data_IF_078000393636
#
_entry.id   IF_078000393636
#
_cell.length_a   1.000
_cell.length_b   1.000
_cell.length_c   1.000
_cell.angle_alpha   90.00
_cell.angle_beta   90.00
_cell.angle_gamma   90.00
#
_symmetry.space_group_name_H-M   'P 1'
#
loop_
_entity.id
_entity.type
_entity.pdbx_description
1 polymer ?
#
# COMPACT_ATOMS: atom_id res chain seq x y z
N UNK A 1 26.41 18.88 8.39
CA UNK A 1 26.01 17.75 9.03
C UNK A 1 24.37 18.22 9.76
N UNK A 2 23.32 18.07 9.20
CA UNK A 2 22.13 18.77 10.16
C UNK A 2 22.01 17.64 11.20
N UNK A 3 21.64 17.56 12.42
CA UNK A 3 21.67 16.85 13.56
C UNK A 3 19.78 16.62 13.60
N UNK A 4 19.43 15.30 13.39
CA UNK A 4 18.31 14.37 13.61
C UNK A 4 17.36 14.94 14.74
N UNK A 5 16.49 15.82 14.58
CA UNK A 5 15.58 15.92 15.54
C UNK A 5 14.69 15.20 16.14
N UNK A 6 14.37 15.22 17.50
CA UNK A 6 13.29 14.77 18.46
C UNK A 6 11.35 14.36 17.55
N UNK A 7 11.82 15.52 16.87
CA UNK A 7 10.66 15.13 15.67
C UNK A 7 10.69 14.22 14.63
N UNK A 8 11.70 13.91 14.10
CA UNK A 8 12.20 13.14 13.00
C UNK A 8 12.17 11.49 13.39
N UNK A 9 12.37 11.31 15.07
CA UNK A 9 12.20 9.95 15.18
C UNK A 9 11.46 9.83 15.90
N UNK A 10 10.44 10.23 16.18
CA UNK A 10 9.00 10.12 16.55
C UNK A 10 7.92 9.44 15.10
N UNK A 11 8.27 10.76 14.46
CA UNK A 11 7.94 10.01 12.89
C UNK A 11 8.25 8.89 12.46
N UNK A 12 9.48 8.76 12.25
CA UNK A 12 10.69 7.32 12.12
C UNK A 12 9.92 6.40 13.05
N UNK A 13 9.22 6.12 14.17
CA UNK A 13 9.25 5.32 14.98
C UNK A 13 7.81 4.96 14.48
N UNK A 14 6.76 6.02 13.99
CA UNK A 14 5.61 5.86 13.79
C UNK A 14 5.56 4.79 12.68
N UNK A 15 6.18 5.70 11.67
CA UNK A 15 6.03 4.59 10.05
C UNK A 15 6.69 3.45 10.16
N UNK A 16 7.40 3.23 11.13
CA UNK A 16 7.95 1.92 11.24
C UNK A 16 7.37 0.91 11.90
N UNK A 17 6.37 1.60 12.92
CA UNK A 17 5.23 0.78 13.74
C UNK A 17 3.77 0.87 12.42
N UNK A 18 3.45 1.33 11.72
CA UNK A 18 1.97 1.51 10.53
C UNK A 18 2.79 0.29 9.22
N UNK A 19 4.30 0.26 9.36
CA UNK A 19 4.41 -0.77 8.11
C UNK A 19 4.52 -2.01 8.77
N UNK A 20 4.80 -2.28 10.43
CA UNK A 20 4.66 -3.46 10.70
C UNK A 20 3.19 -3.59 10.92
N UNK A 21 2.27 -2.63 11.16
CA UNK A 21 0.85 -3.48 10.83
C UNK A 21 0.40 -3.66 9.33
N UNK A 22 0.89 -2.88 8.53
CA UNK A 22 0.13 -3.39 7.13
C UNK A 22 1.09 -4.76 6.46
N UNK A 23 2.45 -5.06 7.01
CA UNK A 23 3.10 -6.00 7.07
C UNK A 23 2.34 -7.69 7.69
N UNK A 24 1.57 -7.21 9.10
CA UNK A 24 1.39 -8.30 9.37
C UNK A 24 -0.62 -8.33 8.92
N UNK A 25 -1.07 -7.11 8.40
CA UNK A 25 -2.41 -7.53 7.39
C UNK A 25 -2.34 -8.26 6.25
N UNK A 26 -1.24 -7.35 5.11
CA UNK A 26 -0.83 -8.63 4.44
C UNK A 26 -0.98 -10.24 4.12
N UNK A 27 0.18 -9.95 5.76
CA UNK A 27 0.26 -11.77 6.24
C UNK A 27 -0.92 -12.22 6.14
N UNK A 28 -1.70 -12.38 6.89
CA UNK A 28 -3.06 -12.39 7.15
C UNK A 28 -3.97 -12.81 6.46
N UNK A 29 -4.16 -11.97 5.13
CA UNK A 29 -5.30 -11.87 4.25
C UNK A 29 -4.54 -12.71 3.26
N UNK A 30 -3.39 -12.37 2.96
CA UNK A 30 -3.06 -13.09 1.43
C UNK A 30 -1.50 -13.74 1.42
N UNK A 31 -1.00 -13.58 2.59
CA UNK A 31 0.41 -14.73 2.81
C UNK A 31 0.39 -15.92 2.58
N UNK A 32 -0.91 -16.84 2.56
CA UNK A 32 -1.17 -18.38 2.78
C UNK A 32 -2.20 -18.18 1.13
N UNK A 33 -2.32 -19.40 0.72
CA UNK A 33 -3.27 -19.96 -0.45
C UNK A 33 -4.55 -20.14 0.83
N UNK A 34 -5.86 -19.95 0.47
CA UNK A 34 -6.71 -20.68 0.89
C UNK A 34 -7.05 -21.84 0.86
N UNK A 35 -7.58 -23.23 1.38
CA UNK A 35 -7.54 -24.07 1.20
C UNK A 35 -9.04 -24.21 0.07
N UNK A 36 -9.00 -25.55 -0.98
CA UNK A 36 -10.01 -25.65 -1.46
C UNK A 36 -11.33 -25.50 -0.96
N UNK A 37 -12.29 -24.95 -1.09
CA UNK A 37 -13.47 -25.37 -1.20
C UNK A 37 -14.41 -26.23 -1.95
N UNK A 38 -14.60 -27.32 -1.79
CA UNK A 38 -15.27 -27.96 -2.79
C UNK A 38 -16.80 -27.48 -2.77
N UNK A 39 -16.89 -27.39 -3.91
CA UNK A 39 -18.25 -27.06 -4.28
C UNK A 39 -18.71 -25.51 -4.47
N UNK A 40 -17.64 -24.81 -3.78
CA UNK A 40 -18.09 -23.12 -3.72
C UNK A 40 -18.47 -22.70 -4.60
N UNK A 41 -19.19 -22.20 -5.57
CA UNK A 41 -19.81 -20.97 -6.53
C UNK A 41 -18.84 -20.37 -6.72
N UNK A 42 -17.88 -19.29 -7.04
CA UNK A 42 -17.90 -17.83 -7.69
C UNK A 42 -18.83 -17.02 -6.86
N UNK A 43 -18.49 -16.32 -5.95
CA UNK A 43 -19.47 -15.05 -5.39
C UNK A 43 -18.60 -14.12 -6.18
N UNK A 44 -19.35 -13.82 -6.87
CA UNK A 44 -18.97 -12.20 -7.13
C UNK A 44 -19.06 -11.45 -6.42
N UNK A 45 -18.45 -10.62 -6.24
CA UNK A 45 -17.95 -9.33 -4.78
C UNK A 45 -17.65 -8.15 -6.01
N UNK A 46 -18.54 -6.84 -5.26
CA UNK A 46 -18.12 -6.34 -5.61
C UNK A 46 -16.38 -5.62 -5.72
N UNK A 47 -16.15 -4.78 -6.65
CA UNK A 47 -14.60 -4.66 -7.11
C UNK A 47 -13.95 -3.67 -5.79
N UNK A 48 -12.63 -3.32 -5.21
CA UNK A 48 -12.40 -2.40 -4.58
C UNK A 48 -12.47 -1.06 -5.41
N UNK A 49 -12.73 0.09 -4.62
CA UNK A 49 -12.55 1.26 -4.99
C UNK A 49 -10.98 1.44 -5.07
N UNK A 50 -11.17 2.20 -6.57
CA UNK A 50 -9.50 3.05 -6.59
C UNK A 50 -8.96 4.18 -5.58
N UNK A 51 -7.57 4.13 -4.63
CA UNK A 51 -6.61 5.12 -4.28
C UNK A 51 -6.46 5.95 -5.09
N UNK A 52 -6.48 7.04 -4.88
CA UNK A 52 -6.22 8.52 -5.84
C UNK A 52 -4.51 8.76 -4.96
N UNK A 53 -4.09 8.66 -3.88
CA UNK A 53 -3.07 9.17 -3.08
C UNK A 53 -3.32 10.17 -2.23
N UNK A 54 -4.69 10.11 -1.69
CA UNK A 54 -4.86 10.65 -0.69
C UNK A 54 -3.89 10.85 -0.12
N UNK A 55 -3.41 11.52 1.25
CA UNK A 55 -2.54 11.60 2.31
C UNK A 55 -3.43 11.19 3.53
N UNK A 56 -4.80 11.30 3.72
CA UNK A 56 -5.82 10.43 4.44
C UNK A 56 -5.34 9.12 4.86
N UNK A 57 -4.82 8.74 6.24
CA UNK A 57 -4.42 7.25 6.57
C UNK A 57 -6.00 6.80 6.56
N UNK A 58 -6.58 7.10 7.07
CA UNK A 58 -7.95 6.47 7.98
C UNK A 58 -8.74 6.09 6.17
N UNK A 59 -8.58 6.84 5.01
CA UNK A 59 -8.72 6.44 3.35
C UNK A 59 -7.82 5.21 3.34
N UNK A 60 -6.59 5.37 3.34
CA UNK A 60 -5.72 4.35 2.60
C UNK A 60 -5.96 3.37 3.56
N UNK A 61 -6.48 2.84 4.91
CA UNK A 61 -6.92 2.05 5.82
C UNK A 61 -7.67 1.45 5.10
N UNK A 62 -9.02 2.26 4.62
CA UNK A 62 -9.97 1.78 4.24
C UNK A 62 -9.98 0.76 3.19
N UNK A 63 -9.35 1.74 1.74
CA UNK A 63 -8.83 1.12 0.55
C UNK A 63 -8.22 -0.35 0.53
N UNK A 64 -7.17 -0.61 1.62
CA UNK A 64 -5.98 -1.75 1.63
C UNK A 64 -6.67 -2.57 2.47
N UNK A 65 -7.87 -2.45 3.50
CA UNK A 65 -8.67 -3.81 3.77
C UNK A 65 -9.93 -4.19 3.18
N UNK A 66 -10.32 -3.51 1.82
CA UNK A 66 -11.51 -3.52 1.09
C UNK A 66 -10.54 -4.48 -0.03
N UNK A 67 -9.17 -4.12 -0.22
CA UNK A 67 -8.56 -4.62 -1.56
C UNK A 67 -8.01 -6.16 -1.17
N UNK A 68 -7.57 -6.31 0.27
CA UNK A 68 -7.00 -7.41 0.94
C UNK A 68 -8.60 -8.32 0.34
N UNK A 69 -9.45 -8.02 1.01
CA UNK A 69 -10.49 -9.00 1.68
C UNK A 69 -11.30 -9.61 0.50
N UNK A 70 -11.28 -8.45 -0.80
CA UNK A 70 -11.37 -9.25 -2.19
C UNK A 70 -10.68 -10.24 -2.73
N UNK A 71 -9.33 -9.79 -2.66
CA UNK A 71 -8.00 -10.68 -2.74
C UNK A 71 -8.38 -12.16 -2.33
N UNK A 72 -8.46 -12.08 -0.96
CA UNK A 72 -8.86 -13.17 0.17
C UNK A 72 -10.11 -13.88 -0.80
N UNK A 73 -11.03 -13.35 -0.74
CA UNK A 73 -12.27 -13.89 -1.67
C UNK A 73 -11.96 -14.42 -2.57
N UNK A 74 -11.34 -14.01 -3.84
CA UNK A 74 -10.78 -14.36 -4.92
C UNK A 74 -9.71 -15.36 -4.72
N UNK A 75 -8.96 -15.51 -3.65
CA UNK A 75 -8.12 -16.53 -3.29
C UNK A 75 -6.53 -16.39 -4.24
N UNK A 76 -6.33 -15.01 -4.09
CA UNK A 76 -5.13 -14.64 -4.75
C UNK A 76 -4.00 -14.74 -3.61
N UNK A 77 -4.35 -15.55 -2.61
CA UNK A 77 -3.25 -16.02 -1.44
C UNK A 77 -1.94 -16.92 -1.96
N UNK A 78 -0.88 -16.65 -0.54
CA UNK A 78 0.23 -16.94 -1.07
C UNK A 78 1.37 -16.91 -1.97
N UNK A 79 2.36 -16.98 -2.08
CA UNK A 79 3.74 -16.34 -2.58
C UNK A 79 3.55 -16.64 -4.23
N UNK A 80 3.06 -17.45 -4.47
CA UNK A 80 3.00 -17.62 -6.40
C UNK A 80 1.97 -16.38 -6.63
N UNK A 81 1.36 -15.72 -6.23
CA UNK A 81 0.40 -15.00 -6.29
C UNK A 81 1.13 -13.35 -6.33
N UNK A 82 1.93 -13.08 -5.55
CA UNK A 82 2.76 -11.91 -5.27
C UNK A 82 3.12 -11.01 -6.50
N UNK A 83 3.46 -11.55 -7.85
CA UNK A 83 3.80 -11.17 -9.00
C UNK A 83 2.30 -10.88 -9.34
N UNK A 84 1.01 -11.36 -9.11
CA UNK A 84 -0.03 -11.12 -9.70
C UNK A 84 -0.58 -10.39 -8.95
N UNK A 85 -0.78 -9.97 -7.89
CA UNK A 85 -1.16 -8.76 -6.56
C UNK A 85 -0.09 -7.40 -7.07
N UNK A 86 0.96 -8.05 -7.53
CA UNK A 86 1.65 -6.42 -8.44
C UNK A 86 1.24 -5.90 -8.96
N UNK A 87 0.62 -6.59 -10.21
CA UNK A 87 0.04 -6.05 -11.28
C UNK A 87 -1.17 -5.38 -11.12
N UNK A 88 -1.90 -6.61 -10.43
CA UNK A 88 -3.50 -6.66 -9.79
C UNK A 88 -3.79 -5.11 -9.36
N UNK A 89 -3.14 -4.60 -7.94
CA UNK A 89 -3.25 -3.14 -7.36
C UNK A 89 -2.91 -1.80 -8.64
N UNK A 90 -2.20 -1.95 -9.21
CA UNK A 90 -2.02 -0.91 -9.98
C UNK A 90 -3.82 -0.48 -10.88
N UNK A 91 -4.01 -1.96 -10.85
CA UNK A 91 -5.38 -2.08 -11.46
C UNK A 91 -6.63 -0.40 -10.91
N UNK A 92 -6.25 -0.27 -9.52
CA UNK A 92 -6.63 -0.03 -8.48
C UNK A 92 -6.01 1.15 -8.13
N UNK A 93 -5.56 1.91 -8.68
CA UNK A 93 -5.09 2.83 -8.47
C UNK A 93 -5.14 4.59 -9.53
N UNK A 94 -5.47 5.22 -9.23
CA UNK A 94 -5.95 6.45 -9.59
C UNK A 94 -4.55 7.82 -8.93
N UNK A 95 -4.88 8.70 -9.93
CA UNK A 95 -4.59 10.24 -9.80
C UNK A 95 -2.89 10.10 -9.31
N UNK A 96 -2.29 10.91 -7.92
CA UNK A 96 -1.07 10.17 -7.36
C UNK A 96 -0.21 8.76 -7.96
N UNK A 97 -1.15 8.52 -6.74
CA UNK A 97 -0.53 7.14 -6.52
C UNK A 97 -0.44 6.23 -8.09
N UNK A 98 -1.41 6.51 -8.99
CA UNK A 98 -1.35 5.40 -10.47
C UNK A 98 -0.07 6.11 -10.73
N UNK A 99 0.16 7.55 -11.05
CA UNK A 99 1.28 8.21 -11.50
C UNK A 99 2.79 7.73 -10.64
N UNK A 100 3.01 7.64 -9.42
CA UNK A 100 3.79 6.63 -8.51
C UNK A 100 4.24 5.20 -9.42
N UNK A 101 3.04 4.33 -9.25
CA UNK A 101 3.14 3.53 -9.26
C UNK A 101 3.73 3.07 -10.87
N UNK A 102 3.36 3.91 -11.84
CA UNK A 102 3.69 4.03 -13.21
C UNK A 102 5.43 4.18 -13.23
N UNK A 103 6.05 5.00 -12.21
CA UNK A 103 7.11 6.07 -12.41
C UNK A 103 7.75 4.84 -11.81
N UNK A 104 7.84 4.18 -10.65
CA UNK A 104 8.49 3.18 -9.54
C UNK A 104 8.68 2.29 -9.98
N UNK A 105 7.11 1.49 -10.32
CA UNK A 105 7.15 -0.27 -10.49
C UNK A 105 6.75 -0.57 -11.43
N UNK A 106 6.03 -0.34 -11.96
CA UNK A 106 5.58 -0.89 -13.64
C UNK A 106 6.29 -0.51 -14.81
N UNK A 107 6.93 1.34 -14.77
CA UNK A 107 7.52 1.54 -15.63
C UNK A 107 8.61 1.40 -16.23
N UNK A 108 8.87 1.74 -17.73
CA UNK A 108 10.45 1.52 -18.12
C UNK A 108 11.92 1.70 -17.38
N UNK A 109 11.26 3.32 -16.93
CA UNK A 109 12.40 3.53 -15.77
C UNK A 109 12.15 3.14 -14.46
N UNK A 110 11.73 1.88 -14.50
CA UNK A 110 11.11 1.36 -12.59
C UNK A 110 12.37 1.68 -11.62
N UNK A 111 12.50 1.81 -10.68
CA UNK A 111 13.74 2.34 -9.55
C UNK A 111 14.28 0.88 -9.95
N UNK A 112 13.33 -0.51 -9.66
CA UNK A 112 13.65 -2.06 -8.92
C UNK A 112 12.97 -3.13 -10.50
N UNK A 113 13.24 -3.68 -10.21
CA UNK A 113 12.84 -4.92 -11.13
C UNK A 113 12.01 -6.16 -10.57
N UNK A 114 12.30 -6.43 -9.48
CA UNK A 114 11.18 -6.73 -8.89
C UNK A 114 10.53 -6.57 -7.52
N UNK A 115 9.00 -5.98 -7.62
CA UNK A 115 8.93 -5.47 -6.81
C UNK A 115 7.71 -7.02 -6.34
N UNK A 116 7.67 -6.68 -4.68
CA UNK A 116 6.90 -7.25 -4.01
C UNK A 116 5.52 -6.52 -3.64
N UNK A 117 4.19 -6.74 -3.38
CA UNK A 117 2.77 -6.59 -3.23
C UNK A 117 3.17 -5.53 -1.50
N UNK A 118 3.76 -6.26 -0.52
CA UNK A 118 4.09 -5.32 0.35
C UNK A 118 4.64 -4.70 0.04
N UNK A 119 5.91 -4.31 -0.40
CA UNK A 119 7.07 -3.08 -0.97
C UNK A 119 5.77 -2.26 -2.14
N UNK A 120 4.93 -2.19 -2.38
CA UNK A 120 4.10 -1.54 -3.40
C UNK A 120 3.37 -0.67 -2.10
N UNK A 121 2.54 -1.68 -1.08
CA UNK A 121 1.58 -0.99 -0.15
C UNK A 121 2.32 -0.09 0.73
N UNK A 122 3.54 -0.62 1.13
CA UNK A 122 4.65 0.41 2.09
C UNK A 122 5.01 1.54 1.51
N UNK A 123 5.13 1.36 0.07
CA UNK A 123 5.91 2.57 -0.95
C UNK A 123 4.89 4.07 -0.98
N UNK A 124 3.52 3.29 -1.16
CA UNK A 124 1.81 3.99 -1.33
C UNK A 124 1.76 5.11 -0.05
N UNK A 125 1.95 4.14 0.87
CA UNK A 125 2.00 4.90 2.17
C UNK A 125 2.53 5.67 2.13
N UNK A 126 3.84 5.49 2.15
CA UNK A 126 5.46 6.56 2.51
C UNK A 126 5.33 7.73 1.57
N UNK A 127 4.73 7.41 -0.07
CA UNK A 127 4.48 8.57 -0.91
C UNK A 127 3.16 9.83 -0.49
N UNK A 128 2.47 8.97 -0.04
CA UNK A 128 1.28 9.22 -0.51
C UNK A 128 0.89 10.08 0.88
N UNK A 129 0.71 9.25 1.96
CA UNK A 129 0.53 9.30 3.31
C UNK A 129 1.75 10.39 4.17
N UNK A 130 3.00 9.65 4.10
CA UNK A 130 3.84 10.04 4.69
C UNK A 130 4.05 11.23 4.39
N UNK A 131 4.75 11.50 2.96
CA UNK A 131 5.33 12.49 2.21
C UNK A 131 4.57 13.84 2.30
N UNK A 132 3.22 13.99 2.61
CA UNK A 132 2.04 15.23 2.97
C UNK A 132 2.11 15.37 3.86
N UNK A 133 2.31 14.57 5.17
CA UNK A 133 3.12 15.16 6.30
C UNK A 133 4.02 15.56 6.72
N UNK A 134 5.25 15.44 5.82
CA UNK A 134 6.04 16.47 5.97
C UNK A 134 6.25 17.86 5.39
N UNK A 135 5.49 17.80 4.21
CA UNK A 135 5.25 19.16 3.71
C UNK A 135 4.77 20.17 4.18
N UNK A 136 3.18 19.25 4.94
CA UNK A 136 2.19 20.27 5.71
C UNK A 136 3.27 20.80 6.88
N UNK A 137 3.96 19.86 7.79
CA UNK A 137 4.75 20.73 8.77
C UNK A 137 5.59 21.33 8.17
N UNK A 138 6.75 21.36 7.23
CA UNK A 138 7.48 22.40 6.38
C UNK A 138 6.45 23.85 6.56
N UNK A 139 5.22 23.62 5.60
CA UNK A 139 4.55 25.02 5.39
C UNK A 139 4.43 25.85 6.78
N UNK A 140 4.10 24.74 7.86
CA UNK A 140 3.48 25.38 9.26
C UNK A 140 4.78 26.49 10.02
N UNK A 141 6.13 26.27 9.31
CA UNK A 141 7.66 26.10 9.88
C UNK A 141 7.85 27.47 9.45
N UNK A 142 7.23 28.03 8.29
CA UNK A 142 7.45 29.13 7.37
C UNK A 142 6.81 30.15 7.70
N UNK A 143 5.53 29.93 8.51
CA UNK A 143 4.49 30.62 8.54
C UNK A 143 4.54 31.68 10.11
N UNK A 144 5.88 31.49 10.88
CA UNK A 144 5.90 31.80 12.04
C UNK A 144 7.32 32.80 12.06
#
# INVERSE_FOLDING_TARGET
MRARTADDERRQRWAHAVHRVYKKQIQHYVGNPLPELDGARQIKVPHPESYDGSPDVEKFDAWLLALLRWMLIYRYGGPDYDAYRVSLVGLYLTGKAVEWYNDEVAGIHRTKEHWTFEEIIIGLFDRCVQSATVHLAMQRFEEV
#
